data_IF_938316592164
#
_entry.id   IF_938316592164
#
_cell.length_a   1.000
_cell.length_b   1.000
_cell.length_c   1.000
_cell.angle_alpha   90.00
_cell.angle_beta   90.00
_cell.angle_gamma   90.00
#
_symmetry.space_group_name_H-M   'P 1'
#
loop_
_entity.id
_entity.type
_entity.pdbx_description
1 polymer ?
#
# COMPACT_ATOMS: atom_id res chain seq x y z
N UNK A 1 -6.05 -9.23 -16.77
CA UNK A 1 -5.23 -8.89 -15.54
C UNK A 1 -5.52 -8.73 -14.17
N UNK A 2 -5.23 -9.51 -13.42
CA UNK A 2 -5.60 -9.20 -12.07
C UNK A 2 -5.46 -8.07 -11.63
N UNK A 3 -6.02 -7.58 -10.76
CA UNK A 3 -6.05 -6.00 -9.96
C UNK A 3 -5.99 -6.01 -8.61
N UNK A 4 -5.21 -5.36 -8.15
CA UNK A 4 -4.84 -5.14 -6.78
C UNK A 4 -4.61 -4.07 -6.02
N UNK A 5 -5.41 -3.45 -4.93
CA UNK A 5 -5.32 -2.53 -4.77
C UNK A 5 -4.25 -1.69 -3.52
N UNK A 6 -3.35 -0.43 -3.36
CA UNK A 6 -2.63 -0.32 -3.12
C UNK A 6 -3.52 1.19 -1.96
N UNK A 7 -3.34 0.52 -0.74
CA UNK A 7 -3.76 1.54 0.24
C UNK A 7 -2.78 2.51 0.80
N UNK A 8 -3.00 3.41 1.52
CA UNK A 8 -2.47 4.01 1.93
C UNK A 8 -2.99 4.66 3.33
N UNK A 9 -2.51 4.91 4.83
CA UNK A 9 -3.36 5.55 6.08
C UNK A 9 -2.27 5.60 7.12
N UNK A 10 -2.70 6.19 7.71
CA UNK A 10 -2.35 6.77 9.22
C UNK A 10 -2.69 5.68 9.75
N UNK A 11 -1.24 5.16 10.48
CA UNK A 11 -0.67 4.00 11.83
C UNK A 11 -0.50 4.61 12.65
N UNK A 12 -1.42 4.95 14.03
CA UNK A 12 -1.20 5.03 15.38
C UNK A 12 0.31 4.34 16.09
N UNK A 13 0.65 4.97 16.99
CA UNK A 13 2.00 4.73 17.47
C UNK A 13 1.45 3.55 18.53
N UNK A 14 0.08 2.66 18.77
CA UNK A 14 -0.30 1.66 19.15
C UNK A 14 -0.50 0.43 18.31
N UNK A 15 0.01 0.86 16.64
CA UNK A 15 0.08 -0.24 15.72
C UNK A 15 -1.36 -0.05 15.07
N UNK A 16 -2.52 0.39 15.45
CA UNK A 16 -3.55 0.81 14.64
C UNK A 16 -3.75 1.19 13.21
N UNK A 17 -4.44 0.79 12.15
CA UNK A 17 -4.70 1.08 10.91
C UNK A 17 -5.74 2.00 10.78
N UNK A 18 -5.84 3.55 10.63
CA UNK A 18 -6.89 4.11 10.66
C UNK A 18 -7.65 4.16 9.17
N UNK A 19 -8.61 4.37 8.50
CA UNK A 19 -9.63 4.43 7.55
C UNK A 19 -8.32 4.86 6.12
N UNK A 20 -8.26 3.79 4.81
CA UNK A 20 -7.57 4.47 3.98
C UNK A 20 -7.32 5.81 3.78
N UNK A 21 -6.40 6.59 3.73
CA UNK A 21 -6.56 8.24 2.91
C UNK A 21 -6.89 8.20 1.97
N UNK A 22 -6.20 7.36 0.78
CA UNK A 22 -6.53 6.88 -0.48
C UNK A 22 -6.07 5.59 -0.77
N UNK A 23 -6.50 5.14 -1.95
CA UNK A 23 -6.80 3.99 -2.32
C UNK A 23 -6.08 4.00 -4.07
N UNK A 24 -5.58 2.92 -4.61
CA UNK A 24 -5.14 3.32 -5.91
C UNK A 24 -4.94 1.82 -6.18
N UNK A 25 -5.60 1.40 -7.99
CA UNK A 25 -5.93 0.51 -8.57
C UNK A 25 -4.69 0.33 -9.38
N UNK A 26 -4.06 -0.92 -8.98
CA UNK A 26 -3.15 -1.69 -9.66
C UNK A 26 -3.19 -2.69 -10.35
N UNK A 27 -3.16 -2.54 -11.92
CA UNK A 27 -3.21 -3.68 -12.76
C UNK A 27 -1.94 -4.43 -13.31
N UNK A 28 -1.81 -5.89 -13.04
CA UNK A 28 -0.34 -6.41 -12.95
C UNK A 28 -0.79 -7.80 -13.20
N UNK A 29 0.62 -8.61 -13.95
CA UNK A 29 0.32 -9.86 -14.80
C UNK A 29 -0.22 -10.84 -13.26
N UNK A 30 0.79 -10.64 -11.80
CA UNK A 30 1.22 -11.37 -10.93
C UNK A 30 1.40 -10.28 -9.52
N UNK A 31 1.06 -11.19 -8.36
CA UNK A 31 1.50 -10.24 -7.29
C UNK A 31 2.89 -9.78 -6.87
N UNK A 32 3.95 -10.12 -7.23
CA UNK A 32 5.52 -9.93 -7.72
C UNK A 32 5.69 -8.81 -8.44
N UNK A 33 4.79 -8.69 -9.78
CA UNK A 33 4.38 -7.25 -10.36
C UNK A 33 3.99 -6.06 -9.76
N UNK A 34 2.70 -6.55 -9.49
CA UNK A 34 1.87 -5.73 -8.54
C UNK A 34 3.11 -4.80 -7.45
N UNK A 35 3.54 -5.90 -6.75
CA UNK A 35 4.60 -5.21 -5.36
C UNK A 35 5.62 -4.11 -6.23
N UNK A 36 6.19 -4.85 -6.72
CA UNK A 36 7.02 -3.93 -8.03
C UNK A 36 6.70 -2.00 -8.41
N UNK A 37 5.51 -2.51 -9.00
CA UNK A 37 4.64 -1.26 -9.08
C UNK A 37 4.70 -0.45 -8.01
N UNK A 38 3.65 -1.01 -6.39
CA UNK A 38 3.72 -0.14 -5.57
C UNK A 38 4.68 0.02 -4.66
N UNK A 39 5.85 -0.53 -5.04
CA UNK A 39 7.22 0.58 -4.85
C UNK A 39 7.99 1.52 -5.48
N UNK A 40 7.68 1.08 -6.60
CA UNK A 40 7.83 2.43 -7.18
C UNK A 40 7.15 3.51 -6.77
N UNK A 41 5.80 3.42 -6.22
CA UNK A 41 4.95 4.40 -5.93
C UNK A 41 5.93 5.19 -4.73
N UNK A 42 6.19 6.43 -4.48
CA UNK A 42 7.22 7.30 -3.25
C UNK A 42 5.36 7.51 -2.29
N UNK A 43 5.71 6.68 -1.08
CA UNK A 43 4.92 7.81 0.23
C UNK A 43 5.00 9.17 0.02
N UNK A 44 6.02 10.31 -0.34
CA UNK A 44 5.82 11.51 -0.22
C UNK A 44 5.08 12.06 -1.52
N UNK A 45 4.64 11.35 -2.52
CA UNK A 45 3.87 11.84 -3.67
C UNK A 45 2.43 11.38 -3.71
N UNK A 46 1.57 10.48 -2.67
CA UNK A 46 0.34 10.20 -2.65
C UNK A 46 -0.36 10.81 -1.20
N UNK A 47 -0.32 11.19 -0.54
CA UNK A 47 -0.42 11.39 1.03
C UNK A 47 0.63 11.76 1.95
N UNK A 48 1.44 13.16 2.19
CA UNK A 48 2.06 12.72 3.15
C UNK A 48 1.72 12.08 4.60
N UNK A 49 0.02 12.31 5.04
CA UNK A 49 0.08 12.08 6.25
C UNK A 49 -0.19 10.47 6.12
N UNK A 50 0.11 9.72 5.52
CA UNK A 50 0.23 8.49 5.16
C UNK A 50 1.68 7.92 5.88
N UNK A 51 1.61 7.18 6.30
CA UNK A 51 2.43 6.15 7.34
C UNK A 51 2.74 5.05 6.90
N UNK A 52 2.00 4.20 6.67
CA UNK A 52 1.42 2.99 6.07
C UNK A 52 0.91 2.35 4.90
N UNK A 53 2.09 1.61 4.43
CA UNK A 53 1.02 1.27 2.85
C UNK A 53 0.94 -0.42 3.19
N UNK A 54 -0.27 -0.62 2.34
CA UNK A 54 -0.20 -2.13 1.62
C UNK A 54 -0.60 -2.62 0.66
N UNK A 55 -0.61 -3.45 -0.06
CA UNK A 55 -1.31 -3.71 -1.64
C UNK A 55 -2.36 -5.31 -1.24
N UNK A 56 -3.07 -5.23 -1.77
CA UNK A 56 -3.85 -6.48 -2.01
C UNK A 56 -4.27 -6.86 -2.89
N UNK A 57 -4.95 -8.04 -3.22
CA UNK A 57 -5.56 -8.54 -4.85
C UNK A 57 -7.11 -8.37 -4.14
N UNK A 58 -8.10 -8.75 -5.39
CA UNK A 58 -9.52 -9.04 -5.13
C UNK A 58 -10.10 -9.58 -4.23
N UNK A 59 -9.40 -10.35 -3.57
CA UNK A 59 -9.62 -11.46 -2.68
C UNK A 59 -9.63 -10.78 -0.77
N UNK A 60 -8.82 -9.41 -1.01
CA UNK A 60 -8.29 -8.97 0.10
C UNK A 60 -7.29 -9.63 0.94
N UNK A 61 -6.29 -10.77 -0.15
CA UNK A 61 -5.42 -10.91 0.32
C UNK A 61 -3.82 -10.05 0.38
N UNK A 62 -3.45 -9.60 1.68
CA UNK A 62 -2.03 -8.83 2.06
C UNK A 62 -0.94 -9.77 0.96
N UNK A 63 -0.67 -8.70 -0.05
CA UNK A 63 0.47 -9.24 -0.41
C UNK A 63 2.23 -8.92 -0.20
N UNK A 64 1.78 -7.54 -0.24
CA UNK A 64 3.19 -6.15 0.50
C UNK A 64 2.81 -5.11 1.84
N UNK A 65 3.35 -4.95 2.48
CA UNK A 65 2.81 -3.88 3.46
C UNK A 65 4.42 -3.11 3.57
N UNK A 66 4.51 -2.07 3.70
CA UNK A 66 5.30 -1.13 3.87
C UNK A 66 4.92 -0.06 5.44
N UNK A 67 5.95 0.18 6.41
CA UNK A 67 5.60 1.13 7.17
C UNK A 67 6.60 2.21 6.40
N UNK A 68 6.69 3.33 7.04
CA UNK A 68 7.39 4.96 6.61
C UNK A 68 8.66 4.84 7.47
N UNK A 69 8.54 4.12 8.75
CA UNK A 69 9.90 4.14 9.68
C UNK A 69 10.27 3.00 9.38
N UNK A 70 10.16 1.99 8.11
CA UNK A 70 11.09 0.48 7.72
C UNK A 70 11.86 0.96 6.45
N UNK A 71 11.86 2.18 6.04
CA UNK A 71 12.62 3.05 4.80
C UNK A 71 13.57 3.75 5.47
N UNK A 72 13.67 4.62 6.35
CA UNK A 72 15.10 5.10 6.91
C UNK A 72 15.55 4.06 7.55
#
# INVERSE_FOLDING_TARGET
MPVFVLRGACRAPDGQIGPPLFEETITAASPSEAVRLANAHDLSTKDERANALWLVDAQGVLHWSLRRADRD
#
